data_IF_900035792943
#
_entry.id   IF_900035792943
#
_cell.length_a   1.000
_cell.length_b   1.000
_cell.length_c   1.000
_cell.angle_alpha   90.00
_cell.angle_beta   90.00
_cell.angle_gamma   90.00
#
_symmetry.space_group_name_H-M   'P 1'
#
loop_
_entity.id
_entity.type
_entity.pdbx_description
1 polymer ?
#
# COMPACT_ATOMS: atom_id res chain seq x y z
N UNK A 1 13.05 15.65 -27.17
CA UNK A 1 12.40 14.96 -25.87
C UNK A 1 12.68 13.56 -25.70
N UNK A 2 12.81 13.26 -24.27
CA UNK A 2 13.35 11.90 -24.50
C UNK A 2 12.32 11.16 -24.40
N UNK A 3 13.21 10.01 -25.56
CA UNK A 3 11.45 8.87 -26.34
C UNK A 3 10.98 8.10 -25.41
N UNK A 4 9.54 8.21 -25.03
CA UNK A 4 8.79 7.75 -24.16
C UNK A 4 8.80 5.79 -24.76
N UNK A 5 8.86 5.99 -25.95
CA UNK A 5 8.88 4.86 -26.71
C UNK A 5 9.81 3.50 -26.27
N UNK A 6 11.07 3.66 -25.55
CA UNK A 6 11.91 3.17 -25.21
C UNK A 6 11.47 1.38 -24.36
N UNK A 7 12.32 0.61 -24.74
CA UNK A 7 11.72 -0.74 -23.81
C UNK A 7 12.13 -0.94 -22.53
N UNK A 8 11.22 -0.96 -21.81
CA UNK A 8 11.33 -1.26 -20.16
C UNK A 8 11.17 -2.57 -20.03
N UNK A 9 12.20 -3.39 -20.02
CA UNK A 9 12.89 -4.94 -19.42
C UNK A 9 12.73 -5.20 -17.74
N UNK A 10 11.60 -5.90 -17.77
CA UNK A 10 11.30 -6.53 -16.04
C UNK A 10 12.09 -7.44 -16.29
N UNK A 11 12.86 -7.45 -15.08
CA UNK A 11 13.34 -9.04 -14.63
C UNK A 11 13.10 -9.31 -13.14
N UNK A 12 12.37 -10.62 -13.12
CA UNK A 12 11.98 -11.15 -11.21
C UNK A 12 13.10 -11.79 -10.98
N UNK A 13 13.32 -11.40 -9.70
CA UNK A 13 14.49 -12.43 -8.76
C UNK A 13 13.60 -12.93 -7.95
N UNK A 14 14.05 -13.83 -7.02
CA UNK A 14 14.03 -14.16 -5.53
C UNK A 14 12.77 -14.66 -5.54
N UNK A 15 12.01 -15.43 -6.45
CA UNK A 15 10.29 -15.54 -6.58
C UNK A 15 10.27 -16.35 -5.89
N UNK A 16 8.83 -16.51 -4.54
CA UNK A 16 8.86 -17.52 -4.07
C UNK A 16 6.63 -17.59 -4.23
N UNK A 17 6.44 -18.91 -4.87
CA UNK A 17 4.77 -18.78 -4.45
C UNK A 17 4.51 -19.06 -2.90
N UNK A 18 3.93 -18.29 -2.05
CA UNK A 18 3.51 -18.66 -1.11
C UNK A 18 1.74 -18.85 -0.70
N UNK A 19 1.66 -19.92 -0.84
CA UNK A 19 -0.05 -20.54 -0.53
C UNK A 19 -0.67 -20.26 0.81
N UNK A 20 -0.05 -19.82 1.80
CA UNK A 20 -0.64 -19.55 2.95
C UNK A 20 -1.16 -17.82 2.77
N UNK A 21 -0.93 -17.13 2.19
CA UNK A 21 -1.34 -16.11 1.71
C UNK A 21 -1.65 -15.65 0.13
N UNK A 22 -2.00 -16.84 -0.56
CA UNK A 22 -2.89 -17.15 -1.73
C UNK A 22 -1.68 -16.11 -2.76
N UNK A 23 -0.27 -15.89 -2.97
CA UNK A 23 0.36 -14.99 -3.65
C UNK A 23 1.70 -15.45 -3.95
N UNK A 24 1.78 -14.98 -5.12
CA UNK A 24 3.46 -14.83 -5.66
C UNK A 24 4.16 -13.75 -4.83
N UNK A 25 4.95 -14.04 -4.52
CA UNK A 25 6.34 -12.89 -4.30
C UNK A 25 7.86 -12.70 -4.78
N UNK A 26 7.83 -11.46 -5.34
CA UNK A 26 9.18 -10.97 -6.14
C UNK A 26 10.03 -10.30 -5.83
N UNK A 27 11.24 -9.97 -5.89
CA UNK A 27 11.79 -8.77 -6.10
C UNK A 27 11.76 -8.93 -7.73
N UNK A 28 11.48 -7.20 -8.24
CA UNK A 28 11.38 -6.66 -9.60
C UNK A 28 12.74 -5.58 -9.81
N UNK A 29 13.08 -6.24 -10.77
CA UNK A 29 14.27 -5.65 -11.35
C UNK A 29 13.89 -4.75 -12.58
N UNK A 30 13.72 -3.39 -12.44
CA UNK A 30 13.32 -2.47 -13.62
C UNK A 30 14.25 -1.66 -14.51
N UNK A 31 14.84 -2.00 -15.34
CA UNK A 31 15.67 -1.87 -16.72
C UNK A 31 14.53 -0.77 -18.02
N UNK A 32 15.36 0.57 -17.54
CA UNK A 32 15.07 1.52 -18.25
C UNK A 32 15.55 2.94 -18.65
N UNK A 33 16.98 1.79 -19.49
CA UNK A 33 17.80 2.87 -20.17
C UNK A 33 17.50 3.87 -20.73
N UNK A 34 18.30 4.95 -20.48
CA UNK A 34 17.55 6.60 -21.40
C UNK A 34 16.37 6.92 -20.98
N UNK A 35 15.49 6.53 -19.64
CA UNK A 35 14.19 6.51 -19.91
C UNK A 35 13.64 6.92 -18.05
N UNK A 36 13.08 7.97 -17.79
CA UNK A 36 12.61 8.18 -16.54
C UNK A 36 12.11 7.11 -16.19
N UNK A 37 11.92 7.63 -14.45
CA UNK A 37 11.18 7.01 -13.84
C UNK A 37 9.78 5.87 -14.38
N UNK A 38 9.72 4.59 -14.16
CA UNK A 38 8.34 3.77 -14.66
C UNK A 38 7.20 4.68 -13.61
N UNK A 39 5.78 4.99 -13.98
CA UNK A 39 4.70 4.59 -13.10
C UNK A 39 4.30 3.34 -12.62
N UNK A 40 4.11 3.32 -11.39
CA UNK A 40 3.41 2.05 -10.91
C UNK A 40 2.45 1.04 -11.43
N UNK A 41 1.42 2.10 -12.32
CA UNK A 41 0.28 1.83 -12.70
C UNK A 41 0.78 0.93 -14.05
N UNK A 42 1.78 1.54 -14.89
CA UNK A 42 2.39 0.68 -15.98
C UNK A 42 3.27 -0.57 -15.91
N UNK A 43 3.68 -0.22 -14.83
CA UNK A 43 4.47 -1.37 -13.72
C UNK A 43 3.35 -2.90 -13.10
N UNK A 44 2.22 -2.50 -12.80
CA UNK A 44 1.74 -3.51 -12.33
C UNK A 44 0.67 -3.88 -13.85
N UNK A 45 0.12 -2.85 -15.17
CA UNK A 45 -0.01 -3.69 -16.17
C UNK A 45 0.99 -4.94 -16.82
N UNK A 46 2.13 -4.10 -16.88
CA UNK A 46 3.36 -4.96 -17.76
C UNK A 46 3.58 -6.65 -16.83
N UNK A 47 3.66 -6.85 -15.62
CA UNK A 47 3.32 -7.20 -14.56
C UNK A 47 2.61 -8.34 -14.40
N UNK A 48 1.23 -8.15 -14.45
CA UNK A 48 -0.18 -8.45 -15.26
C UNK A 48 -0.34 -9.69 -16.18
N UNK A 49 0.38 -9.13 -17.13
CA UNK A 49 0.78 -8.99 -18.46
C UNK A 49 1.18 -10.27 -18.75
N UNK A 50 2.63 -10.21 -17.87
CA UNK A 50 3.83 -11.28 -17.78
C UNK A 50 3.30 -12.63 -17.35
N UNK A 51 2.91 -12.56 -16.34
CA UNK A 51 1.80 -13.07 -15.32
C UNK A 51 0.78 -13.89 -15.72
N UNK A 52 0.29 -13.28 -16.31
CA UNK A 52 -1.60 -13.34 -16.96
C UNK A 52 -2.24 -13.71 -15.84
N UNK A 53 -2.43 -12.23 -15.40
CA UNK A 53 -3.16 -12.09 -13.96
C UNK A 53 -3.89 -11.15 -14.18
N UNK A 54 -4.57 -10.67 -13.50
CA UNK A 54 -5.49 -9.08 -13.86
C UNK A 54 -4.91 -7.74 -12.99
N UNK A 55 -4.77 -6.78 -13.67
CA UNK A 55 -3.97 -5.61 -12.90
C UNK A 55 -4.33 -5.31 -12.04
N UNK A 56 -5.53 -5.66 -11.05
CA UNK A 56 -5.81 -5.46 -9.81
C UNK A 56 -5.65 -7.04 -8.97
N UNK A 57 -5.07 -7.76 -9.38
CA UNK A 57 -4.33 -8.75 -8.49
C UNK A 57 -2.66 -8.25 -8.37
N UNK A 58 -2.42 -6.86 -9.05
CA UNK A 58 -0.73 -7.03 -8.88
C UNK A 58 -0.90 -5.75 -7.61
N UNK A 59 -0.15 -5.75 -6.97
CA UNK A 59 0.76 -5.13 -6.33
C UNK A 59 2.24 -4.61 -6.50
N UNK A 60 2.89 -3.53 -6.38
CA UNK A 60 4.24 -3.23 -6.63
C UNK A 60 4.77 -1.81 -5.39
N UNK A 61 5.66 -2.36 -4.75
CA UNK A 61 5.91 -1.21 -3.50
C UNK A 61 7.60 -1.22 -3.68
N UNK A 62 8.16 -0.33 -3.06
CA UNK A 62 9.58 -0.21 -2.39
C UNK A 62 10.52 -0.13 -3.47
N UNK A 63 9.78 0.76 -4.87
CA UNK A 63 10.90 0.98 -5.39
C UNK A 63 11.69 2.17 -5.32
N UNK A 64 13.29 1.54 -5.50
CA UNK A 64 14.14 2.47 -5.38
C UNK A 64 15.01 2.58 -6.51
N UNK A 65 15.76 3.73 -7.34
CA UNK A 65 16.23 4.14 -8.44
C UNK A 65 17.70 3.86 -7.76
N UNK A 66 18.44 2.90 -8.67
CA UNK A 66 19.64 2.81 -8.44
C UNK A 66 20.47 4.61 -8.90
N UNK A 67 21.84 4.78 -8.36
CA UNK A 67 22.90 5.99 -8.46
C UNK A 67 22.80 5.77 -10.06
N UNK A 68 22.98 6.63 -10.65
CA UNK A 68 23.11 6.90 -12.10
C UNK A 68 22.05 6.47 -12.80
N UNK A 69 20.97 6.11 -12.24
CA UNK A 69 19.39 5.78 -13.25
C UNK A 69 19.36 4.60 -14.19
N UNK A 70 19.01 4.24 -14.66
CA UNK A 70 18.79 3.24 -15.96
C UNK A 70 18.05 1.64 -15.31
N UNK A 71 18.36 1.79 -13.99
CA UNK A 71 17.94 0.84 -13.17
C UNK A 71 17.07 0.73 -11.78
N UNK A 72 16.26 0.40 -11.86
CA UNK A 72 15.21 0.75 -10.40
C UNK A 72 15.35 -0.80 -9.70
N UNK A 73 15.05 -0.84 -8.17
CA UNK A 73 14.43 -2.19 -7.82
C UNK A 73 13.38 -2.03 -7.18
N UNK A 74 12.65 -3.07 -6.76
CA UNK A 74 11.42 -3.14 -5.59
C UNK A 74 10.89 -3.76 -5.80
N UNK A 75 9.72 -4.59 -5.24
CA UNK A 75 8.69 -5.47 -4.91
C UNK A 75 7.78 -5.51 -5.72
N UNK A 76 7.46 -6.89 -5.62
CA UNK A 76 5.66 -7.18 -6.62
C UNK A 76 5.40 -8.23 -5.51
N UNK A 77 3.97 -7.79 -5.65
CA UNK A 77 3.24 -9.02 -5.31
C UNK A 77 1.90 -9.36 -6.16
N UNK A 78 1.86 -10.82 -6.83
CA UNK A 78 0.92 -10.84 -7.18
C UNK A 78 0.28 -11.72 -7.05
N UNK A 79 -1.31 -11.63 -6.71
CA UNK A 79 -2.09 -12.46 -5.64
C UNK A 79 -3.08 -13.53 -6.80
N UNK A 80 -3.82 -14.58 -6.12
CA UNK A 80 -4.03 -15.52 -6.95
C UNK A 80 -5.60 -14.74 -6.92
N UNK A 81 -6.18 -13.83 -6.46
CA UNK A 81 -7.38 -13.50 -6.51
C UNK A 81 -7.38 -11.85 -6.23
N UNK A 82 -8.26 -10.91 -6.30
CA UNK A 82 -8.50 -9.72 -5.92
C UNK A 82 -8.69 -9.49 -4.66
N UNK A 83 -10.04 -10.39 -4.31
CA UNK A 83 -10.57 -10.53 -2.80
C UNK A 83 -9.11 -10.95 -1.62
N UNK A 84 -8.12 -11.50 -2.22
CA UNK A 84 -6.59 -12.34 -1.63
C UNK A 84 -5.94 -10.95 -1.60
N UNK A 85 -5.81 -9.78 -2.44
CA UNK A 85 -5.01 -8.52 -2.36
C UNK A 85 -5.98 -7.68 -1.45
N UNK A 86 -7.15 -7.78 -1.05
CA UNK A 86 -7.62 -6.84 -0.07
C UNK A 86 -7.70 -7.10 1.61
N UNK A 87 -7.30 -8.51 1.35
CA UNK A 87 -7.49 -9.22 2.97
C UNK A 87 -6.15 -8.91 3.34
N UNK A 88 -5.16 -9.55 2.61
CA UNK A 88 -4.02 -9.38 3.15
C UNK A 88 -2.56 -8.53 2.64
N UNK A 89 -3.43 -7.43 1.58
CA UNK A 89 -2.22 -5.99 1.93
C UNK A 89 -2.38 -5.70 3.25
N UNK A 90 -2.01 -4.76 3.86
CA UNK A 90 -2.02 -3.48 4.76
C UNK A 90 -2.51 -2.54 4.25
N UNK A 91 -3.78 -1.13 4.80
CA UNK A 91 -4.31 -0.63 4.08
C UNK A 91 -3.92 0.79 3.89
N UNK A 92 -2.41 1.17 3.81
CA UNK A 92 -1.96 2.13 3.54
C UNK A 92 -1.67 1.55 1.99
N UNK A 93 -1.27 0.39 1.07
CA UNK A 93 -0.88 0.06 -0.33
C UNK A 93 -2.75 0.31 -0.68
N UNK A 94 -3.48 -0.88 0.07
CA UNK A 94 -5.07 -0.20 -0.36
C UNK A 94 -5.16 0.95 -0.71
N UNK A 95 -5.56 2.31 -0.14
CA UNK A 95 -5.93 3.58 -0.35
C UNK A 95 -5.13 4.24 -1.61
N UNK A 96 -2.96 3.82 -1.72
CA UNK A 96 -2.24 4.30 -2.97
C UNK A 96 -2.81 3.48 -4.12
N UNK A 97 -3.50 2.49 -3.80
CA UNK A 97 -3.96 1.75 -5.28
C UNK A 97 -5.40 2.40 -6.00
N UNK A 98 -6.05 3.16 -4.65
CA UNK A 98 -7.28 3.30 -4.85
C UNK A 98 -8.47 1.96 -4.62
N UNK A 99 -8.29 0.71 -3.88
CA UNK A 99 -9.36 -0.50 -3.75
C UNK A 99 -9.78 0.12 -2.34
N UNK A 100 -9.31 1.55 -1.31
CA UNK A 100 -9.63 1.77 -0.04
C UNK A 100 -9.56 3.03 0.47
N UNK A 101 -10.65 3.54 0.85
CA UNK A 101 -10.44 5.01 1.29
C UNK A 101 -9.71 5.09 2.33
N UNK A 102 -9.16 6.54 2.42
CA UNK A 102 -7.85 7.15 3.69
C UNK A 102 -9.11 7.39 4.68
N UNK A 103 -8.78 5.90 5.99
CA UNK A 103 -9.42 6.50 6.92
C UNK A 103 -9.03 7.76 8.10
N UNK A 104 -9.75 8.80 7.61
CA UNK A 104 -9.61 9.72 8.71
C UNK A 104 -9.53 9.81 10.17
N UNK A 105 -8.86 9.72 10.98
CA UNK A 105 -8.87 9.59 12.22
C UNK A 105 -8.56 10.71 13.11
N UNK A 106 -8.41 11.43 14.32
CA UNK A 106 -8.00 12.52 15.09
C UNK A 106 -7.05 11.93 15.07
N UNK A 107 -6.10 13.32 15.61
CA UNK A 107 -4.56 12.95 15.91
C UNK A 107 -4.33 11.63 17.25
N UNK A 108 -3.33 11.11 16.78
CA UNK A 108 -2.79 10.15 18.09
C UNK A 108 -2.98 10.61 19.50
N UNK A 109 -2.73 11.81 19.70
CA UNK A 109 -3.02 12.57 20.93
C UNK A 109 -4.14 12.67 21.11
N UNK A 110 -5.23 13.34 20.64
CA UNK A 110 -6.51 13.74 20.77
C UNK A 110 -7.05 12.27 20.92
N UNK A 111 -6.98 11.24 20.24
CA UNK A 111 -7.56 9.90 20.77
C UNK A 111 -7.11 9.34 22.08
N UNK A 112 -5.55 9.32 22.21
CA UNK A 112 -5.16 9.25 23.95
C UNK A 112 -5.77 10.03 25.03
N UNK A 113 -5.72 11.43 24.85
CA UNK A 113 -6.65 12.30 25.78
C UNK A 113 -8.07 11.95 25.57
N UNK A 114 -8.61 11.98 24.89
CA UNK A 114 -10.08 11.50 24.96
C UNK A 114 -10.28 10.05 25.87
N UNK A 115 -9.80 9.28 25.12
CA UNK A 115 -9.58 7.72 25.94
C UNK A 115 -9.01 7.83 27.42
N UNK A 116 -8.36 8.76 27.81
CA UNK A 116 -7.85 9.48 29.84
C UNK A 116 -8.87 9.72 30.27
N UNK A 117 -9.56 10.84 29.57
CA UNK A 117 -10.74 11.89 29.85
C UNK A 117 -11.67 10.73 30.30
N UNK A 118 -12.26 9.85 29.54
CA UNK A 118 -13.19 8.86 29.06
C UNK A 118 -12.99 8.04 30.70
N UNK A 119 -11.49 7.74 31.03
CA UNK A 119 -11.38 6.45 31.95
C UNK A 119 -11.66 7.12 33.25
N UNK A 120 -12.07 8.36 34.03
CA UNK A 120 -12.04 9.15 34.71
C UNK A 120 -13.66 9.23 35.07
N UNK A 121 -14.86 9.08 34.23
CA UNK A 121 -16.02 8.61 34.27
C UNK A 121 -16.95 7.53 34.00
N UNK A 122 -18.04 7.05 34.84
CA UNK A 122 -18.52 5.84 34.53
C UNK A 122 -19.77 5.97 33.83
N UNK A 123 -20.91 4.75 33.96
CA UNK A 123 -21.83 4.53 32.93
C UNK A 123 -22.55 5.60 32.25
N UNK A 124 -23.31 6.36 32.51
CA UNK A 124 -23.74 7.34 31.17
C UNK A 124 -23.10 8.54 31.10
N UNK A 125 -22.23 8.74 31.87
CA UNK A 125 -21.35 10.12 32.16
C UNK A 125 -20.17 9.62 31.13
N UNK A 126 -19.97 9.25 30.87
CA UNK A 126 -18.89 8.42 29.65
C UNK A 126 -19.67 9.06 28.00
N UNK A 127 -20.94 8.80 28.17
CA UNK A 127 -21.26 9.37 26.81
C UNK A 127 -22.00 10.94 27.18
N UNK A 128 -22.20 11.42 28.17
CA UNK A 128 -22.88 12.84 28.57
C UNK A 128 -21.53 13.72 29.04
N UNK A 129 -20.70 13.33 29.57
CA UNK A 129 -19.20 14.21 29.50
C UNK A 129 -19.96 13.99 31.27
N UNK A 130 -18.60 15.18 31.97
CA UNK A 130 -18.55 15.56 32.81
C UNK A 130 -19.74 16.39 33.35
N UNK A 131 -20.38 15.95 34.38
CA UNK A 131 -21.39 17.44 34.23
C UNK A 131 -20.77 18.29 35.62
N UNK A 132 -21.18 20.01 35.09
CA UNK A 132 -20.47 20.77 35.63
C UNK A 132 -21.00 20.94 37.16
N UNK A 133 -20.50 21.04 38.01
CA UNK A 133 -20.59 20.92 39.72
C UNK A 133 -21.86 22.62 39.58
N UNK A 134 -22.64 22.41 40.00
CA UNK A 134 -23.51 23.11 40.22
C UNK A 134 -22.81 24.04 41.83
N UNK A 135 -22.29 25.47 41.42
CA UNK A 135 -21.90 25.92 43.36
C UNK A 135 -22.91 26.40 43.65
N UNK A 136 -22.71 26.02 44.65
CA UNK A 136 -24.75 26.17 46.04
C UNK A 136 -24.72 27.44 45.86
#
# INVERSE_FOLDING_TARGET
MADREQPVTLRTRKFIRNPLLGRKQMVVDILHPNRANISKDELRGKLAEMYKANKDQVNVFGLQTQFGGGKTTGFALVYDSPEALKKFEPHYRLVRVGFASKIEKPSRQQRKQRKNRQKTLRGTAKVKGATKKKDK
#
